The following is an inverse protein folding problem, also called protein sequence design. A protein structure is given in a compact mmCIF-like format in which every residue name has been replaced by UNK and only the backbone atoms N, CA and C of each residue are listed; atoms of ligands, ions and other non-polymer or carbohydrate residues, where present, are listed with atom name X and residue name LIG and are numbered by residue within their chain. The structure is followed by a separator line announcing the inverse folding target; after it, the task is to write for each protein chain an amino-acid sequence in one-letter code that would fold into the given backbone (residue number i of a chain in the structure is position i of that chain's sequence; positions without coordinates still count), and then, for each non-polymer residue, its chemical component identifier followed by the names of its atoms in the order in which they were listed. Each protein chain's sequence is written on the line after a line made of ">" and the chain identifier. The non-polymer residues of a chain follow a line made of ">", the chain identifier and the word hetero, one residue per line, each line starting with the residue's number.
data_IF_127791517577
#
_entry.id   IF_127791517577
#
_cell.length_a   1.000
_cell.length_b   1.000
_cell.length_c   1.000
_cell.angle_alpha   90.00
_cell.angle_beta   90.00
_cell.angle_gamma   90.00
#
_symmetry.space_group_name_H-M   'P 1'
#
loop_
_entity.id
_entity.type
_entity.pdbx_description
1 polymer ?
#
# COMPACT_ATOMS: atom_id res chain seq x y z
N UNK A 1 -6.57 -28.46 -15.64
CA UNK A 1 -6.72 -28.12 -14.00
C UNK A 1 -6.33 -27.27 -13.55
N UNK A 2 -7.49 -26.71 -12.76
CA UNK A 2 -7.46 -25.09 -12.21
C UNK A 2 -7.35 -25.44 -10.80
N UNK A 3 -6.37 -24.87 -10.18
CA UNK A 3 -5.81 -24.91 -8.73
C UNK A 3 -7.41 -24.01 -8.15
N UNK A 4 -8.04 -24.95 -7.35
CA UNK A 4 -9.31 -24.52 -6.45
C UNK A 4 -8.49 -23.24 -5.12
N UNK A 5 -8.68 -22.43 -4.61
CA UNK A 5 -8.73 -21.39 -3.12
C UNK A 5 -7.72 -22.76 -2.90
N UNK A 6 -6.75 -22.43 -2.20
CA UNK A 6 -5.98 -23.24 -1.35
C UNK A 6 -6.35 -23.23 0.24
N UNK A 7 -7.76 -22.57 0.32
CA UNK A 7 -8.18 -21.66 1.46
C UNK A 7 -9.34 -22.36 2.03
N UNK A 8 -9.32 -23.14 3.29
CA UNK A 8 -10.49 -24.09 3.36
C UNK A 8 -10.83 -23.40 4.78
N UNK A 9 -12.42 -23.37 5.26
CA UNK A 9 -12.94 -22.45 6.22
C UNK A 9 -12.42 -23.37 7.82
N UNK A 10 -11.67 -24.54 7.61
CA UNK A 10 -10.86 -25.00 8.58
C UNK A 10 -9.22 -24.68 8.68
N UNK A 11 -9.06 -23.68 7.87
CA UNK A 11 -7.42 -23.44 7.77
C UNK A 11 -7.22 -22.05 8.52
N UNK A 12 -8.54 -21.62 9.45
CA UNK A 12 -8.56 -20.23 9.79
C UNK A 12 -7.61 -20.76 11.11
N UNK A 13 -6.66 -20.74 11.56
CA UNK A 13 -5.64 -21.16 12.75
C UNK A 13 -5.85 -20.04 14.00
N UNK A 14 -5.81 -18.73 13.35
CA UNK A 14 -5.37 -17.41 14.55
C UNK A 14 -5.99 -16.40 13.94
N UNK A 15 -6.87 -15.54 15.00
CA UNK A 15 -7.31 -13.89 14.56
C UNK A 15 -6.43 -13.05 15.57
N UNK A 16 -6.62 -11.78 14.94
CA UNK A 16 -5.90 -10.99 16.47
C UNK A 16 -6.65 -9.74 15.39
N UNK A 17 -6.81 -8.73 16.94
CA UNK A 17 -6.49 -7.13 16.22
C UNK A 17 -5.48 -6.01 16.83
N UNK A 18 -5.80 -5.73 15.88
CA UNK A 18 -4.46 -4.12 16.40
C UNK A 18 -5.44 -3.01 17.11
N UNK A 19 -5.17 -3.11 18.14
CA UNK A 19 -5.53 -2.02 19.10
C UNK A 19 -4.43 -1.11 19.72
N UNK A 20 -4.57 0.52 19.61
CA UNK A 20 -3.97 1.51 20.27
C UNK A 20 -4.07 1.20 21.83
N UNK A 21 -3.02 1.37 22.70
CA UNK A 21 -3.05 1.20 24.04
C UNK A 21 -4.16 2.36 24.26
N UNK A 22 -4.04 3.70 24.20
CA UNK A 22 -4.80 4.84 24.03
C UNK A 22 -6.03 5.04 23.25
N UNK A 23 -7.12 4.79 23.34
CA UNK A 23 -8.26 5.49 22.72
C UNK A 23 -8.22 6.24 21.45
N UNK A 24 -7.89 6.53 20.12
CA UNK A 24 -7.60 7.85 19.51
C UNK A 24 -6.07 7.52 19.21
N UNK A 25 -5.16 7.29 19.68
CA UNK A 25 -4.24 7.50 19.39
C UNK A 25 -3.61 7.15 18.08
N UNK A 26 -3.92 6.41 17.30
CA UNK A 26 -3.90 5.78 16.40
C UNK A 26 -5.38 6.35 15.27
N UNK A 27 -5.27 6.97 14.45
CA UNK A 27 -6.36 6.65 13.18
C UNK A 27 -6.65 5.00 12.66
N UNK A 28 -7.18 4.63 12.11
CA UNK A 28 -7.59 3.44 11.27
C UNK A 28 -6.77 3.09 10.36
N UNK A 29 -6.54 4.29 9.67
CA UNK A 29 -5.90 3.91 8.55
C UNK A 29 -3.86 3.76 9.05
N UNK A 30 -3.69 4.01 10.25
CA UNK A 30 -2.41 3.98 10.44
C UNK A 30 -1.97 2.47 10.79
N UNK A 31 -3.28 2.42 12.17
CA UNK A 31 -3.73 0.40 12.21
C UNK A 31 -3.13 -0.27 11.24
N UNK A 32 -3.46 -0.19 10.29
CA UNK A 32 -4.49 -0.78 8.58
C UNK A 32 -2.88 -0.66 8.06
N UNK A 33 -2.26 0.26 8.11
CA UNK A 33 -0.58 0.36 7.72
C UNK A 33 0.19 -0.28 8.29
N UNK A 34 0.18 -0.42 9.57
CA UNK A 34 1.08 -1.28 10.23
C UNK A 34 0.50 -2.47 9.67
N UNK A 35 -0.58 -3.10 10.03
CA UNK A 35 -0.73 -4.53 9.63
C UNK A 35 -0.47 -5.06 8.25
N UNK A 36 -0.65 -4.25 7.24
CA UNK A 36 -0.21 -4.32 5.85
C UNK A 36 1.19 -4.56 6.13
N UNK A 37 2.06 -3.67 6.10
CA UNK A 37 3.92 -3.12 5.97
C UNK A 37 4.36 -3.74 6.82
N UNK A 38 4.01 -4.34 8.40
CA UNK A 38 5.19 -4.49 9.30
C UNK A 38 4.12 -6.15 10.06
N UNK A 39 2.88 -6.28 10.05
CA UNK A 39 2.55 -7.49 11.25
C UNK A 39 2.51 -8.46 9.92
N UNK A 40 1.57 -8.77 8.86
CA UNK A 40 1.42 -9.36 7.86
C UNK A 40 3.49 -10.16 6.99
N UNK A 41 4.05 -8.92 7.06
CA UNK A 41 5.34 -9.22 6.24
C UNK A 41 6.28 -10.23 7.92
N UNK A 42 5.62 -9.87 8.74
CA UNK A 42 6.57 -10.74 9.93
C UNK A 42 5.87 -11.71 10.59
N UNK A 43 4.56 -12.22 9.85
CA UNK A 43 3.93 -13.65 10.02
C UNK A 43 4.36 -14.22 8.82
N UNK A 44 4.12 -13.90 7.67
CA UNK A 44 4.02 -14.81 6.45
C UNK A 44 5.35 -15.51 6.46
N UNK A 45 6.61 -15.71 6.86
CA UNK A 45 7.73 -16.57 7.45
C UNK A 45 7.59 -17.38 8.32
N UNK A 46 6.34 -17.61 8.90
CA UNK A 46 6.43 -18.85 9.82
C UNK A 46 6.00 -19.93 9.35
N UNK A 47 6.14 -21.09 9.72
CA UNK A 47 5.95 -22.23 8.64
C UNK A 47 4.98 -22.80 8.98
N UNK A 48 3.73 -22.99 7.84
CA UNK A 48 2.38 -23.52 7.51
C UNK A 48 1.98 -22.21 7.33
N UNK A 49 2.27 -20.98 7.45
CA UNK A 49 1.49 -19.96 7.44
C UNK A 49 1.65 -19.97 5.84
N UNK A 50 0.45 -20.03 4.88
CA UNK A 50 0.19 -19.34 3.80
C UNK A 50 -0.53 -18.53 3.64
N UNK A 51 -1.38 -17.77 3.86
CA UNK A 51 -1.51 -15.99 3.96
C UNK A 51 -1.90 -15.66 5.30
N UNK A 52 -2.01 -14.42 5.36
CA UNK A 52 -2.62 -13.75 6.39
C UNK A 52 -3.55 -12.90 5.89
N UNK A 53 -4.66 -12.90 5.98
CA UNK A 53 -5.76 -12.00 5.48
C UNK A 53 -6.30 -11.07 6.60
N UNK A 54 -6.43 -9.52 5.76
CA UNK A 54 -6.33 -8.77 6.78
C UNK A 54 -8.38 -8.29 6.35
N UNK A 55 -9.05 -7.82 7.76
CA UNK A 55 -10.47 -7.39 7.41
C UNK A 55 -10.44 -6.08 7.77
N UNK A 56 -11.60 -5.11 7.16
CA UNK A 56 -11.62 -3.77 7.94
C UNK A 56 -10.48 -3.06 7.44
N UNK A 57 -10.90 -1.64 8.44
CA UNK A 57 -9.89 -0.56 8.08
C UNK A 57 -9.82 0.08 6.76
N UNK A 58 -9.15 1.19 6.50
CA UNK A 58 -9.28 2.29 5.21
C UNK A 58 -7.76 1.90 4.90
N UNK A 59 -7.41 1.80 3.96
CA UNK A 59 -6.29 1.24 2.99
C UNK A 59 -5.42 2.49 2.33
N UNK A 60 -4.07 3.63 3.00
CA UNK A 60 -3.79 4.63 2.56
C UNK A 60 -3.52 4.67 1.27
N UNK A 61 -4.47 5.71 0.45
CA UNK A 61 -4.36 6.17 -1.10
C UNK A 61 -3.72 7.39 -1.01
N UNK A 62 -3.25 7.59 -1.74
CA UNK A 62 -2.66 8.99 -2.09
C UNK A 62 -3.35 9.56 -3.25
N UNK A 63 -4.25 10.68 -2.60
CA UNK A 63 -5.28 10.97 -4.14
C UNK A 63 -4.49 12.58 -4.59
N UNK A 64 -4.62 12.49 -5.82
CA UNK A 64 -4.41 14.23 -6.50
C UNK A 64 -5.33 14.75 -6.81
N UNK A 65 -6.02 15.70 -6.04
CA UNK A 65 -6.99 16.28 -6.01
C UNK A 65 -6.78 17.87 -7.08
N UNK A 66 -7.44 17.71 -8.56
CA UNK A 66 -7.05 18.33 -9.35
C UNK A 66 -8.47 19.69 -9.85
N UNK A 67 -7.92 21.08 -9.94
CA UNK A 67 -9.17 21.75 -10.20
C UNK A 67 -8.78 22.42 -11.28
N UNK A 68 -9.69 22.12 -12.13
CA UNK A 68 -10.02 22.48 -13.76
C UNK A 68 -9.45 23.98 -14.00
N UNK A 69 -9.79 24.49 -13.14
CA UNK A 69 -9.97 26.12 -13.36
C UNK A 69 -8.48 26.55 -13.48
N UNK A 70 -7.92 25.50 -12.74
CA UNK A 70 -6.27 26.17 -12.23
C UNK A 70 -5.51 25.50 -13.62
N UNK A 71 -6.15 24.42 -14.47
CA UNK A 71 -5.09 23.66 -15.57
C UNK A 71 -5.27 24.58 -16.76
N UNK A 72 -6.78 24.83 -17.03
CA UNK A 72 -6.74 26.13 -18.24
C UNK A 72 -6.29 27.31 -17.93
N UNK A 73 -6.00 27.81 -16.75
CA UNK A 73 -5.07 29.20 -16.85
C UNK A 73 -3.92 29.05 -17.07
N UNK A 74 -2.92 27.84 -16.71
CA UNK A 74 -1.68 27.55 -17.45
C UNK A 74 -1.40 26.75 -18.47
N UNK A 75 -2.75 27.13 -19.13
CA UNK A 75 -3.20 25.91 -20.71
C UNK A 75 -2.60 24.51 -20.39
N UNK A 76 -3.14 23.66 -18.91
CA UNK A 76 -2.56 22.41 -19.30
C UNK A 76 -3.96 21.44 -18.98
N UNK A 77 -3.76 20.44 -19.96
CA UNK A 77 -4.58 19.30 -19.40
C UNK A 77 -4.33 18.56 -18.60
N UNK A 78 -5.41 17.01 -18.27
CA UNK A 78 -5.49 16.34 -17.07
C UNK A 78 -4.43 15.59 -16.92
N UNK A 79 -3.99 14.91 -18.57
CA UNK A 79 -2.78 14.03 -18.24
C UNK A 79 -1.87 14.39 -18.44
N UNK A 80 -1.54 16.43 -18.72
CA UNK A 80 0.15 17.08 -17.96
C UNK A 80 0.22 16.36 -16.91
N UNK A 81 -0.56 16.37 -15.51
CA UNK A 81 -0.35 16.07 -14.55
C UNK A 81 -0.36 14.69 -14.02
N UNK A 82 -0.63 13.85 -14.54
CA UNK A 82 -0.47 12.70 -14.87
C UNK A 82 0.98 11.96 -15.29
N UNK A 83 1.15 12.41 -16.50
CA UNK A 83 2.81 12.13 -16.72
C UNK A 83 3.63 12.62 -16.23
N UNK A 84 3.21 13.79 -15.79
CA UNK A 84 4.03 14.56 -14.66
C UNK A 84 4.70 13.64 -13.23
N UNK A 85 3.49 13.26 -12.81
CA UNK A 85 3.76 12.13 -11.41
C UNK A 85 4.43 10.99 -12.06
N UNK A 86 3.74 10.60 -13.13
CA UNK A 86 4.27 9.15 -13.44
C UNK A 86 5.71 9.08 -13.48
N UNK A 87 6.35 10.23 -13.99
CA UNK A 87 7.87 10.49 -14.68
C UNK A 87 8.93 10.96 -12.81
N UNK A 88 7.91 12.14 -12.64
CA UNK A 88 8.68 12.34 -11.10
C UNK A 88 8.40 10.86 -9.76
N UNK A 89 7.74 9.98 -10.07
CA UNK A 89 8.17 8.88 -9.22
C UNK A 89 8.60 7.42 -9.72
N UNK A 90 9.76 8.21 -10.56
CA UNK A 90 11.18 7.22 -10.85
C UNK A 90 11.85 6.91 -10.84
N UNK A 91 12.81 6.03 -10.16
CA UNK A 91 13.78 5.85 -9.64
C UNK A 91 14.82 5.42 -10.47
N UNK A 92 15.80 6.33 -10.51
CA UNK A 92 17.04 5.32 -11.63
C UNK A 92 18.66 5.84 -10.84
N UNK A 93 18.83 4.53 -10.69
CA UNK A 93 20.53 4.43 -9.90
C UNK A 93 21.08 5.21 -10.98
N UNK A 94 22.37 5.97 -10.29
CA UNK A 94 23.42 6.42 -10.48
C UNK A 94 24.24 5.23 -10.85
N UNK A 95 24.64 4.67 -12.11
CA UNK A 95 25.70 3.86 -12.75
C UNK A 95 26.73 4.49 -12.13
N UNK A 96 27.94 3.33 -12.36
CA UNK A 96 29.29 4.07 -11.86
C UNK A 96 29.99 4.88 -13.16
N UNK A 97 30.57 5.90 -12.76
CA UNK A 97 31.60 6.59 -13.66
C UNK A 97 33.00 6.37 -13.44
N UNK A 98 33.66 5.84 -14.32
CA UNK A 98 34.49 5.62 -14.60
C UNK A 98 35.74 7.03 -14.39
N UNK A 99 36.20 7.52 -13.87
CA UNK A 99 37.23 8.99 -13.74
C UNK A 99 38.72 7.79 -13.75
N UNK A 100 38.89 7.99 -14.81
CA UNK A 100 40.64 7.08 -15.30
C UNK A 100 41.83 8.64 -14.64
#
# INVERSE_FOLDING_TARGET
>A
PEMGPNTSGLGQIFQYVLRAEEPGQFDIKTLRSLNDWVVKLLLMPVDGITDVLSFGGDVLQYQVNIDPRKLLSFDLEVDDVREAIEESNRNSGGWYLDRG
#
